data_IF_199728203465
#
_entry.id   IF_199728203465
#
_cell.length_a   1.000
_cell.length_b   1.000
_cell.length_c   1.000
_cell.angle_alpha   90.00
_cell.angle_beta   90.00
_cell.angle_gamma   90.00
#
_symmetry.space_group_name_H-M   'P 1'
#
loop_
_entity.id
_entity.type
_entity.pdbx_description
1 polymer ?
#
# COMPACT_ATOMS: atom_id res chain seq x y z
N UNK A 1 -16.41 -8.50 -28.23
CA UNK A 1 -16.61 -7.12 -28.71
C UNK A 1 -17.60 -6.03 -27.68
N UNK A 2 -17.10 -5.77 -26.77
CA UNK A 2 -18.24 -5.04 -25.92
C UNK A 2 -18.83 -3.50 -26.62
N UNK A 3 -20.25 -4.00 -27.46
CA UNK A 3 -20.93 -2.77 -27.73
C UNK A 3 -21.53 -1.74 -27.24
N UNK A 4 -20.87 -0.90 -26.36
CA UNK A 4 -20.75 0.26 -25.34
C UNK A 4 -22.20 0.80 -24.98
N UNK A 5 -22.66 -0.35 -24.36
CA UNK A 5 -24.15 -0.22 -23.82
C UNK A 5 -23.48 -0.21 -22.36
N UNK A 6 -23.98 1.00 -21.58
CA UNK A 6 -23.67 0.42 -19.97
C UNK A 6 -24.49 -0.80 -19.73
N UNK A 7 -24.01 -1.85 -19.08
CA UNK A 7 -24.62 -2.87 -18.76
C UNK A 7 -25.11 -2.34 -17.07
N UNK A 8 -26.64 -2.48 -16.87
CA UNK A 8 -26.85 -2.58 -15.44
C UNK A 8 -27.07 -4.04 -14.53
N UNK A 9 -26.56 -3.45 -13.52
CA UNK A 9 -26.93 -4.66 -12.53
C UNK A 9 -28.31 -5.24 -12.19
N UNK A 10 -28.64 -6.08 -12.56
CA UNK A 10 -30.18 -6.21 -12.20
C UNK A 10 -30.26 -6.70 -10.95
N UNK A 11 -28.39 -6.87 -9.72
CA UNK A 11 -29.60 -7.88 -8.69
C UNK A 11 -27.49 -7.57 -7.79
N UNK A 12 -28.22 -6.76 -6.63
CA UNK A 12 -26.38 -6.59 -5.97
C UNK A 12 -27.08 -6.98 -4.92
N UNK A 13 -25.70 -8.22 -3.82
CA UNK A 13 -26.21 -8.01 -2.43
C UNK A 13 -24.27 -8.37 -1.82
N UNK A 14 -24.91 -7.90 -0.40
CA UNK A 14 -23.52 -8.33 0.09
C UNK A 14 -23.27 -9.39 0.13
N UNK A 15 -22.12 -10.34 0.13
CA UNK A 15 -21.60 -11.11 0.25
C UNK A 15 -21.09 -11.82 1.41
N UNK A 16 -20.74 -10.94 2.15
CA UNK A 16 -19.79 -10.72 3.29
C UNK A 16 -19.67 -9.28 4.02
N UNK A 17 -20.77 -8.71 4.89
CA UNK A 17 -20.62 -7.74 5.31
C UNK A 17 -19.30 -7.10 6.77
N UNK A 18 -18.65 -6.34 6.13
CA UNK A 18 -17.40 -5.75 7.71
C UNK A 18 -18.44 -5.35 8.66
N UNK A 19 -17.83 -5.68 9.93
CA UNK A 19 -18.52 -5.59 11.51
C UNK A 19 -17.81 -3.95 11.87
N UNK A 20 -16.50 -3.76 11.18
CA UNK A 20 -16.00 -2.45 12.10
C UNK A 20 -15.68 -1.60 11.18
N UNK A 21 -15.15 -1.74 9.53
CA UNK A 21 -14.88 -1.17 8.67
C UNK A 21 -14.97 0.57 8.72
N UNK A 22 -16.66 0.53 8.64
CA UNK A 22 -17.48 1.62 8.34
C UNK A 22 -17.89 2.47 9.74
N UNK A 23 -17.68 1.51 10.86
CA UNK A 23 -17.91 2.08 12.16
C UNK A 23 -16.90 2.53 12.75
N UNK A 24 -15.70 1.95 12.82
CA UNK A 24 -14.51 2.70 13.41
C UNK A 24 -13.50 3.93 12.01
N UNK A 25 -13.53 4.93 12.51
CA UNK A 25 -12.83 6.05 12.00
C UNK A 25 -11.32 6.21 11.62
N UNK A 26 -10.63 5.06 11.93
CA UNK A 26 -9.16 4.77 11.60
C UNK A 26 -9.10 3.63 10.41
N UNK A 27 -10.00 2.74 10.75
CA UNK A 27 -10.26 1.26 9.52
C UNK A 27 -11.03 2.30 8.38
N UNK A 28 -12.06 3.04 8.31
CA UNK A 28 -12.51 3.94 6.74
C UNK A 28 -11.81 4.64 6.54
N UNK A 29 -10.75 4.98 7.73
CA UNK A 29 -10.14 6.28 6.40
C UNK A 29 -8.85 5.34 6.10
N UNK A 30 -8.01 4.42 6.35
CA UNK A 30 -7.09 3.36 5.70
C UNK A 30 -7.83 2.74 4.51
N UNK A 31 -9.49 2.05 4.39
CA UNK A 31 -10.20 1.71 3.58
C UNK A 31 -10.19 2.77 2.31
N UNK A 32 -10.51 4.01 2.83
CA UNK A 32 -10.73 5.70 1.85
C UNK A 32 -9.36 5.77 1.34
N UNK A 33 -7.93 5.47 1.35
CA UNK A 33 -6.78 5.68 1.58
C UNK A 33 -6.88 4.78 0.58
N UNK A 34 -6.37 3.31 0.67
CA UNK A 34 -6.15 2.38 -0.03
C UNK A 34 -7.05 2.37 -1.80
N UNK A 35 -8.34 2.56 -1.65
CA UNK A 35 -9.15 2.45 -2.63
C UNK A 35 -9.13 3.65 -3.50
N UNK A 36 -8.00 5.18 -3.17
CA UNK A 36 -7.88 5.97 -4.35
C UNK A 36 -6.32 5.74 -4.61
N UNK A 37 -5.40 4.74 -3.82
CA UNK A 37 -4.17 4.19 -4.27
C UNK A 37 -4.48 2.93 -5.08
N UNK A 38 -5.40 2.14 -4.95
CA UNK A 38 -5.74 1.26 -6.35
C UNK A 38 -6.22 1.82 -7.46
N UNK A 39 -7.36 2.89 -7.18
CA UNK A 39 -8.06 3.76 -8.63
C UNK A 39 -6.91 4.11 -9.35
N UNK A 40 -5.64 5.00 -8.56
CA UNK A 40 -4.53 5.31 -9.25
C UNK A 40 -3.53 4.35 -9.65
N UNK A 41 -3.57 3.39 -9.42
CA UNK A 41 -2.45 2.41 -9.61
C UNK A 41 -2.83 1.33 -10.50
N UNK A 42 -4.49 0.96 -10.82
CA UNK A 42 -4.45 0.10 -11.77
C UNK A 42 -5.10 0.37 -12.96
N UNK A 43 -4.95 0.36 -13.72
CA UNK A 43 -5.27 0.73 -15.58
C UNK A 43 -5.64 -0.19 -16.12
N UNK A 44 -5.27 -1.39 -15.99
CA UNK A 44 -5.60 -2.57 -17.33
C UNK A 44 -6.89 -3.21 -17.11
N UNK A 45 -7.40 -3.25 -17.89
CA UNK A 45 -8.95 -3.88 -18.37
C UNK A 45 -8.99 -5.03 -17.76
N UNK A 46 -7.65 -6.00 -17.50
CA UNK A 46 -7.69 -7.27 -17.15
C UNK A 46 -7.61 -7.84 -16.08
N UNK A 47 -8.62 -8.94 -15.63
CA UNK A 47 -8.99 -9.24 -14.46
C UNK A 47 -7.66 -9.83 -13.49
N UNK A 48 -7.21 -9.30 -12.50
CA UNK A 48 -6.35 -9.67 -11.65
C UNK A 48 -6.93 -10.13 -10.43
N UNK A 49 -7.10 -11.59 -10.54
CA UNK A 49 -8.08 -12.57 -9.33
C UNK A 49 -6.87 -13.07 -8.31
N UNK A 50 -5.60 -12.73 -8.34
CA UNK A 50 -4.82 -13.07 -7.01
C UNK A 50 -4.46 -11.63 -6.61
N UNK A 51 -4.75 -10.32 -7.08
CA UNK A 51 -4.90 -9.21 -6.07
C UNK A 51 -6.27 -8.84 -5.39
N UNK A 52 -7.30 -9.06 -6.36
CA UNK A 52 -8.62 -9.30 -5.74
C UNK A 52 -8.90 -10.26 -4.82
N UNK A 53 -8.14 -11.41 -4.59
CA UNK A 53 -8.13 -12.38 -3.32
C UNK A 53 -7.31 -12.17 -2.17
N UNK A 54 -6.28 -11.37 -2.21
CA UNK A 54 -5.48 -10.93 -1.51
C UNK A 54 -6.34 -9.76 -0.68
N UNK A 55 -6.90 -8.69 -1.39
CA UNK A 55 -7.41 -7.29 -0.69
C UNK A 55 -8.59 -7.75 -0.17
N UNK A 56 -9.09 -8.67 -0.52
CA UNK A 56 -10.64 -9.33 0.37
C UNK A 56 -9.88 -10.03 1.34
N UNK A 57 -8.89 -10.91 1.43
CA UNK A 57 -8.51 -11.38 2.85
C UNK A 57 -7.56 -10.26 3.34
N UNK A 58 -7.18 -9.29 2.92
CA UNK A 58 -6.43 -8.19 3.64
C UNK A 58 -7.67 -7.16 4.37
N UNK A 59 -9.00 -6.97 3.90
CA UNK A 59 -9.97 -6.36 4.69
C UNK A 59 -10.23 -6.97 5.11
N UNK A 60 -10.69 -8.07 5.37
CA UNK A 60 -11.30 -9.42 6.63
C UNK A 60 -10.09 -9.23 7.77
N UNK A 61 -8.90 -8.95 7.72
CA UNK A 61 -8.01 -8.90 8.58
C UNK A 61 -8.26 -7.37 9.39
N UNK A 62 -8.22 -6.52 8.74
CA UNK A 62 -8.55 -5.18 8.77
C UNK A 62 -9.54 -4.93 9.92
N UNK A 63 -10.73 -5.82 9.14
CA UNK A 63 -12.18 -5.60 9.75
C UNK A 63 -12.12 -5.94 11.49
N UNK A 64 -11.25 -7.61 11.75
CA UNK A 64 -11.05 -8.15 12.46
C UNK A 64 -9.77 -7.76 13.55
N UNK A 65 -8.96 -7.06 13.48
CA UNK A 65 -7.93 -6.47 14.45
C UNK A 65 -8.17 -4.92 14.35
N UNK A 66 -7.67 -4.89 15.99
CA UNK A 66 -7.20 -3.38 16.67
C UNK A 66 -6.15 -2.89 15.66
N UNK A 67 -5.20 -3.54 16.12
CA UNK A 67 -3.68 -3.45 16.04
C UNK A 67 -3.44 -2.34 14.60
N UNK A 68 -3.74 -1.87 13.81
CA UNK A 68 -3.97 -1.65 12.69
C UNK A 68 -2.87 -0.64 12.12
N UNK A 69 -2.22 0.23 13.03
CA UNK A 69 -1.34 1.51 12.93
C UNK A 69 -0.61 1.51 11.84
N UNK A 70 0.23 0.09 11.04
CA UNK A 70 1.22 0.13 10.06
C UNK A 70 0.22 -0.90 9.15
N UNK A 71 -0.87 -1.41 9.04
CA UNK A 71 -1.66 -1.91 8.05
C UNK A 71 -1.60 -1.26 6.81
N UNK A 72 -1.94 -0.06 6.70
CA UNK A 72 -1.88 0.61 5.21
C UNK A 72 -0.62 0.46 4.34
N UNK A 73 0.82 0.64 5.56
CA UNK A 73 2.20 0.73 4.32
C UNK A 73 2.43 -0.66 4.44
N UNK A 74 1.91 -1.57 5.25
CA UNK A 74 2.30 -3.40 4.91
C UNK A 74 1.56 -3.57 3.23
N UNK A 75 0.18 -3.29 3.69
CA UNK A 75 -0.75 -3.58 2.04
C UNK A 75 -0.31 -3.04 0.82
N UNK A 76 0.02 -1.90 1.19
CA UNK A 76 0.51 -0.75 0.00
C UNK A 76 1.86 -1.60 -0.87
N UNK A 77 2.72 -1.69 -0.01
CA UNK A 77 4.06 -2.32 -0.44
C UNK A 77 3.83 -3.75 -0.96
N UNK A 78 2.94 -4.99 0.11
CA UNK A 78 2.26 -6.08 -1.19
C UNK A 78 1.84 -5.80 -2.08
N UNK A 79 1.13 -5.00 -2.21
CA UNK A 79 0.30 -4.90 -3.16
C UNK A 79 1.58 -4.34 -4.64
N UNK A 80 2.59 -4.05 -4.60
CA UNK A 80 3.71 -3.66 -5.32
C UNK A 80 4.00 -5.05 -6.71
N UNK A 81 3.40 -6.28 -5.32
CA UNK A 81 3.81 -7.59 -6.12
C UNK A 81 3.41 -7.88 -7.19
N UNK A 82 1.86 -7.21 -6.88
CA UNK A 82 0.70 -7.48 -7.96
C UNK A 82 0.59 -7.10 -9.04
N UNK A 83 1.55 -5.62 -9.14
CA UNK A 83 1.62 -4.60 -10.13
C UNK A 83 3.07 -5.02 -10.88
N UNK A 84 4.04 -5.94 -10.31
CA UNK A 84 5.24 -6.22 -11.16
C UNK A 84 6.32 -5.01 -10.63
N UNK A 85 6.41 -4.63 -9.14
CA UNK A 85 7.46 -3.49 -8.88
C UNK A 85 7.84 -3.75 -7.54
N UNK A 86 7.42 -5.00 -7.18
CA UNK A 86 8.17 -5.06 -5.23
C UNK A 86 9.63 -4.94 -5.91
N UNK A 87 10.03 -4.40 -4.46
CA UNK A 87 11.37 -4.21 -4.42
C UNK A 87 12.37 -5.75 -4.45
N UNK A 88 13.76 -5.30 -5.11
CA UNK A 88 14.40 -6.77 -5.35
C UNK A 88 15.29 -6.52 -4.16
N UNK A 89 15.15 -7.71 -3.21
CA UNK A 89 15.47 -7.97 -1.33
C UNK A 89 16.86 -8.79 -1.57
N UNK A 90 17.44 -9.23 -2.68
CA UNK A 90 18.87 -10.12 -3.07
C UNK A 90 19.52 -9.58 -2.46
N UNK A 91 19.83 -8.36 -2.54
CA UNK A 91 21.29 -7.32 -1.77
C UNK A 91 20.06 -6.67 -0.51
N UNK A 92 19.47 -7.04 0.32
CA UNK A 92 18.70 -6.31 1.38
C UNK A 92 19.83 -5.63 2.37
N UNK A 93 20.78 -6.00 2.34
CA UNK A 93 21.92 -5.98 3.50
C UNK A 93 23.05 -4.66 3.25
N UNK A 94 22.92 -3.82 1.90
CA UNK A 94 23.20 -2.89 1.18
C UNK A 94 22.57 -1.68 1.86
N UNK A 95 23.90 -0.64 2.01
CA UNK A 95 23.08 0.67 3.28
C UNK A 95 21.75 1.80 2.34
N UNK A 96 21.87 1.71 0.85
CA UNK A 96 21.01 2.38 -0.16
C UNK A 96 20.04 1.93 -0.37
N UNK A 97 18.64 2.36 -0.76
CA UNK A 97 18.11 1.62 -1.72
C UNK A 97 17.65 2.37 -2.60
N UNK A 98 17.77 1.98 -3.64
CA UNK A 98 17.95 3.15 -5.34
C UNK A 98 16.58 2.58 -5.91
N UNK A 99 15.58 3.66 -5.49
CA UNK A 99 13.84 4.09 -5.52
C UNK A 99 13.77 3.97 -7.09
N UNK A 100 14.53 3.91 -8.04
CA UNK A 100 14.03 4.11 -9.75
C UNK A 100 14.03 2.74 -10.15
N UNK A 101 15.08 2.08 -9.49
CA UNK A 101 15.65 0.46 -10.07
C UNK A 101 14.71 -0.34 -8.94
N UNK A 102 14.46 0.17 -7.96
CA UNK A 102 13.92 -0.86 -6.65
C UNK A 102 15.17 -2.13 -6.52
N UNK A 103 15.81 -1.59 -6.02
CA UNK A 103 17.08 -2.58 -5.30
C UNK A 103 17.82 -1.83 -4.45
N UNK A 104 18.52 -2.75 -3.89
CA UNK A 104 19.32 -2.49 -3.13
C UNK A 104 20.85 -1.81 -2.98
N UNK A 105 21.80 -1.08 -2.96
CA UNK A 105 23.02 -0.71 -3.52
C UNK A 105 23.78 -0.12 -2.34
N UNK A 106 25.58 -0.71 -2.52
CA UNK A 106 26.83 0.05 -1.61
C UNK A 106 26.59 1.91 -1.96
N UNK A 107 26.35 2.22 -3.05
CA UNK A 107 26.49 3.17 -3.65
C UNK A 107 25.29 4.00 -3.06
N UNK A 108 25.62 5.28 -2.88
CA UNK A 108 24.10 6.56 -2.69
C UNK A 108 24.03 7.24 -4.37
N UNK A 109 22.76 6.96 -5.31
CA UNK A 109 22.77 8.07 -5.84
C UNK A 109 21.55 9.15 -6.26
N UNK A 110 20.99 9.72 -6.76
CA UNK A 110 20.07 10.56 -6.94
C UNK A 110 19.01 9.85 -6.05
N UNK A 111 18.12 8.91 -7.01
CA UNK A 111 17.25 8.55 -6.49
C UNK A 111 17.71 7.83 -5.23
N UNK A 112 18.57 7.58 -4.51
CA UNK A 112 18.29 6.65 -3.77
C UNK A 112 17.99 7.33 -2.30
N UNK A 113 17.60 6.22 -1.10
CA UNK A 113 17.06 6.54 0.16
C UNK A 113 17.76 6.85 0.84
N UNK A 114 18.23 7.43 2.16
CA UNK A 114 19.50 7.87 2.89
C UNK A 114 19.45 6.83 3.65
N UNK A 115 20.65 6.59 4.39
CA UNK A 115 20.85 5.48 4.87
C UNK A 115 19.49 4.83 6.03
N UNK A 116 19.18 6.02 6.68
CA UNK A 116 18.22 6.13 7.68
C UNK A 116 16.53 5.35 7.38
N UNK A 117 16.61 6.18 6.26
CA UNK A 117 15.24 6.03 5.22
C UNK A 117 15.21 4.16 4.61
N UNK A 118 15.93 3.83 4.27
CA UNK A 118 17.00 2.61 3.85
C UNK A 118 16.27 1.34 4.91
N UNK A 119 17.22 1.99 6.09
CA UNK A 119 16.55 1.09 7.57
C UNK A 119 15.45 0.80 7.68
N UNK A 120 14.44 1.98 7.24
CA UNK A 120 13.13 2.21 7.69
C UNK A 120 12.15 1.11 6.88
N UNK A 121 12.82 1.02 5.09
CA UNK A 121 11.92 1.13 4.42
C UNK A 121 12.32 -0.91 4.72
N UNK A 122 13.74 -1.42 4.82
CA UNK A 122 13.97 -2.33 5.78
C UNK A 122 13.09 -3.35 6.47
N UNK A 123 12.63 -2.63 7.88
CA UNK A 123 12.00 -2.84 8.95
C UNK A 123 10.24 -3.19 8.23
N UNK A 124 10.04 -2.43 7.22
CA UNK A 124 8.78 -2.48 6.89
C UNK A 124 8.74 -3.86 5.78
N UNK A 125 9.69 -4.04 5.35
CA UNK A 125 9.83 -5.40 4.25
C UNK A 125 9.71 -6.69 5.16
N UNK A 126 10.18 -6.24 6.43
CA UNK A 126 10.31 -7.61 7.13
C UNK A 126 8.86 -7.70 7.96
N UNK A 127 8.28 -6.61 8.04
CA UNK A 127 6.77 -6.39 8.31
C UNK A 127 5.42 -7.22 8.24
N UNK A 128 4.70 -7.85 9.09
CA UNK A 128 3.70 -8.86 8.43
C UNK A 128 2.17 -8.15 9.61
N UNK A 129 1.51 -8.79 8.76
CA UNK A 129 -0.30 -7.80 8.93
C UNK A 129 0.16 -8.43 11.33
N UNK A 130 0.53 -9.46 11.25
CA UNK A 130 0.11 -10.29 12.80
C UNK A 130 1.38 -9.66 13.62
N UNK A 131 2.04 -9.20 13.02
CA UNK A 131 3.39 -9.04 13.79
C UNK A 131 4.00 -7.25 13.53
N UNK A 132 3.01 -6.65 13.69
CA UNK A 132 3.28 -5.16 12.83
C UNK A 132 3.50 -4.34 14.44
N UNK A 133 2.71 -4.63 16.04
CA UNK A 133 2.51 -4.09 16.48
C UNK A 133 4.13 -3.35 16.79
N UNK A 134 3.55 -1.70 17.45
CA UNK A 134 4.77 -0.60 17.68
C UNK A 134 5.81 -0.56 17.03
N UNK A 135 5.85 -1.27 15.81
CA UNK A 135 7.57 -1.30 14.97
C UNK A 135 7.72 0.15 14.62
N UNK A 136 6.79 1.31 14.19
CA UNK A 136 7.27 2.86 13.63
C UNK A 136 6.39 3.77 15.23
N UNK A 137 7.16 4.78 15.35
CA UNK A 137 6.98 5.45 15.64
C UNK A 137 6.24 6.57 14.53
N UNK A 138 4.85 7.52 15.00
CA UNK A 138 4.34 8.39 14.56
C UNK A 138 5.12 9.11 13.22
N UNK A 139 6.11 9.69 13.36
CA UNK A 139 7.25 10.11 12.57
C UNK A 139 7.48 9.08 11.37
N UNK A 140 8.37 8.24 11.88
CA UNK A 140 8.78 6.90 10.70
C UNK A 140 7.73 6.54 10.32
N UNK A 141 6.62 6.24 10.48
CA UNK A 141 5.47 5.61 10.22
C UNK A 141 5.07 7.16 8.68
N UNK A 142 4.86 8.24 9.01
CA UNK A 142 4.89 9.42 8.15
C UNK A 142 6.27 9.15 6.68
N UNK A 143 7.38 9.23 7.27
CA UNK A 143 8.21 8.55 6.47
C UNK A 143 8.53 7.58 5.33
N UNK A 144 7.95 6.38 6.06
CA UNK A 144 7.64 4.97 5.37
C UNK A 144 6.71 5.30 4.28
N UNK A 145 5.78 5.78 4.88
CA UNK A 145 4.29 6.37 3.91
C UNK A 145 4.93 7.38 2.60
N UNK A 146 5.15 8.36 3.01
CA UNK A 146 6.01 9.11 1.94
C UNK A 146 7.09 8.39 1.09
N UNK A 147 8.07 7.36 1.37
CA UNK A 147 8.86 6.20 0.63
C UNK A 147 7.76 6.06 -0.24
N UNK A 148 6.72 4.79 0.42
CA UNK A 148 5.94 3.88 -0.77
C UNK A 148 4.99 5.50 -1.95
N UNK A 149 4.82 5.85 -1.24
CA UNK A 149 4.28 7.30 -2.10
C UNK A 149 4.94 7.51 -3.44
N UNK A 150 6.30 7.98 -3.11
CA UNK A 150 6.97 8.43 -4.22
C UNK A 150 7.59 6.99 -4.99
N UNK A 151 7.87 5.69 -4.14
CA UNK A 151 8.13 4.78 -5.17
C UNK A 151 6.86 4.28 -5.95
N UNK A 152 5.75 4.14 -5.58
CA UNK A 152 4.63 4.30 -6.81
C UNK A 152 4.89 5.07 -7.76
N UNK A 153 5.11 6.37 -7.53
CA UNK A 153 5.32 7.58 -8.60
C UNK A 153 6.68 7.24 -9.67
N UNK A 154 7.15 6.75 -8.97
CA UNK A 154 9.07 5.79 -9.62
C UNK A 154 7.90 4.89 -10.73
N UNK A 155 7.81 4.20 -10.43
CA UNK A 155 7.33 2.71 -11.35
C UNK A 155 5.78 3.13 -11.82
N UNK A 156 5.33 3.52 -11.59
CA UNK A 156 3.66 3.58 -12.47
C UNK A 156 3.51 5.27 -13.25
N UNK A 157 3.45 5.36 -14.43
CA UNK A 157 3.52 6.45 -15.18
C UNK A 157 2.02 7.08 -14.99
N UNK A 158 1.97 8.36 -14.98
CA UNK A 158 0.51 9.13 -14.92
C UNK A 158 0.25 8.75 -13.32
N UNK A 159 0.90 8.17 -12.34
CA UNK A 159 0.31 7.97 -10.78
C UNK A 159 -0.01 8.96 -10.21
N UNK A 160 -1.28 9.54 -9.46
CA UNK A 160 -1.10 10.54 -8.29
C UNK A 160 -1.35 9.85 -7.48
N UNK A 161 -1.11 11.07 -6.74
CA UNK A 161 -0.71 11.11 -4.77
C UNK A 161 -2.13 11.04 -4.71
N UNK A 162 -2.85 10.54 -3.53
CA UNK A 162 -4.04 9.97 -3.20
C UNK A 162 -4.50 11.43 -2.48
N UNK A 163 -5.56 12.21 -2.48
CA UNK A 163 -5.85 13.25 -2.10
C UNK A 163 -6.39 12.81 -0.32
N UNK A 164 -6.50 11.80 -0.40
CA UNK A 164 -6.68 11.25 1.57
C UNK A 164 -5.56 11.02 2.06
N UNK A 165 -4.50 11.18 1.51
CA UNK A 165 -3.19 11.02 2.09
C UNK A 165 -3.22 12.11 3.39
N UNK A 166 -3.47 13.17 3.19
CA UNK A 166 -3.37 14.37 3.88
C UNK A 166 -4.44 13.95 5.90
N UNK A 167 -5.99 13.61 4.94
CA UNK A 167 -6.61 12.62 6.04
C UNK A 167 -6.27 11.84 6.66
N UNK A 168 -5.34 10.50 5.93
CA UNK A 168 -5.03 9.44 6.51
C UNK A 168 -3.73 9.99 7.63
N UNK A 169 -3.23 11.15 7.34
CA UNK A 169 -1.85 11.53 7.86
C UNK A 169 -1.92 12.35 9.42
N UNK A 170 -3.37 12.61 9.18
CA UNK A 170 -4.15 13.34 10.54
C UNK A 170 -4.54 12.70 11.57
N UNK A 171 -5.26 11.63 10.96
CA UNK A 171 -6.14 10.59 11.61
C UNK A 171 -4.62 9.77 12.15
N UNK A 172 -3.74 9.36 12.10
CA UNK A 172 -2.83 8.57 12.56
C UNK A 172 -1.62 9.57 13.27
N UNK A 173 -1.57 11.08 13.30
CA UNK A 173 -0.60 11.51 14.13
C UNK A 173 -0.41 11.59 15.28
#
# INVERSE_FOLDING_TARGET
KNKGTLENFKEIKIATPFHSIHSDVYKSTIVMFISEMLHHSIHEEETNEPLFTFLETALHWLDNHNEIANFHLILILEITKYLGFYPDISDIDMPFFEMNEGVFTPFHAISSLTEHETNLFKKLIDLKFDTNQKTFHVIERQIVLRILIDYYSFHLEGFKKPKSLDVLKEVFS
#
